data_IF_380924373815
#
_entry.id   IF_380924373815
#
_cell.length_a   1.000
_cell.length_b   1.000
_cell.length_c   1.000
_cell.angle_alpha   90.00
_cell.angle_beta   90.00
_cell.angle_gamma   90.00
#
_symmetry.space_group_name_H-M   'P 1'
#
loop_
_entity.id
_entity.type
_entity.pdbx_description
1 polymer ?
#
# COMPACT_ATOMS: atom_id res chain seq x y z
N UNK A 1 44.91 10.35 -24.81
CA UNK A 1 44.18 10.74 -24.46
C UNK A 1 44.89 11.34 -23.36
N UNK A 2 44.40 13.41 -23.35
CA UNK A 2 44.88 13.71 -22.47
C UNK A 2 44.91 13.52 -21.02
N UNK A 3 45.87 13.67 -20.26
CA UNK A 3 45.66 13.62 -18.70
C UNK A 3 44.63 14.30 -18.19
N UNK A 4 44.38 15.46 -18.42
CA UNK A 4 43.15 16.56 -17.71
C UNK A 4 41.66 15.71 -18.14
N UNK A 5 41.97 15.08 -19.58
CA UNK A 5 40.22 14.62 -20.19
C UNK A 5 40.10 13.10 -19.23
N UNK A 6 41.02 12.19 -18.88
CA UNK A 6 41.10 11.53 -17.95
C UNK A 6 40.76 11.69 -16.33
N UNK A 7 41.29 12.57 -16.13
CA UNK A 7 40.71 13.49 -14.69
C UNK A 7 39.26 14.21 -14.47
N UNK A 8 38.54 14.71 -15.60
CA UNK A 8 37.52 14.74 -15.60
C UNK A 8 36.52 14.33 -16.22
N UNK A 9 36.68 13.02 -16.83
CA UNK A 9 36.11 11.62 -16.31
C UNK A 9 35.87 10.86 -15.30
N UNK A 10 36.97 11.17 -14.49
CA UNK A 10 37.08 10.37 -13.29
C UNK A 10 36.30 11.50 -12.20
N UNK A 11 36.49 12.92 -12.48
CA UNK A 11 35.10 13.51 -11.24
C UNK A 11 33.82 13.59 -11.88
N UNK A 12 33.13 12.97 -13.26
CA UNK A 12 32.14 12.71 -13.63
C UNK A 12 31.40 11.45 -12.99
N UNK A 13 32.14 10.53 -12.78
CA UNK A 13 31.68 9.60 -12.32
C UNK A 13 31.45 8.99 -10.65
N UNK A 14 32.20 10.10 -9.73
CA UNK A 14 31.92 9.97 -8.62
C UNK A 14 30.82 11.89 -8.08
N UNK A 15 30.38 11.94 -9.44
CA UNK A 15 28.74 12.89 -9.11
C UNK A 15 27.75 12.12 -9.51
N UNK A 16 27.91 10.72 -9.93
CA UNK A 16 26.48 9.71 -9.89
C UNK A 16 25.97 9.37 -8.59
N UNK A 17 25.61 10.30 -7.63
CA UNK A 17 25.29 9.68 -6.31
C UNK A 17 23.94 8.59 -6.93
N UNK A 18 24.33 7.60 -6.49
CA UNK A 18 23.51 6.25 -6.06
C UNK A 18 22.21 6.21 -5.78
N UNK A 19 21.19 6.88 -5.56
CA UNK A 19 20.20 7.33 -4.57
C UNK A 19 19.32 5.79 -5.16
N UNK A 20 19.43 5.20 -3.60
CA UNK A 20 18.71 3.95 -3.32
C UNK A 20 17.46 4.75 -3.14
N UNK A 21 16.51 4.00 -3.71
CA UNK A 21 14.91 4.54 -3.67
C UNK A 21 14.74 4.46 -2.40
N UNK A 22 14.39 5.16 -1.69
CA UNK A 22 13.72 4.84 0.11
C UNK A 22 12.19 4.57 -0.31
N UNK A 23 11.76 3.10 0.28
CA UNK A 23 10.60 2.84 0.36
C UNK A 23 10.42 3.45 1.60
N UNK A 24 8.62 3.28 1.97
CA UNK A 24 8.39 3.58 3.43
C UNK A 24 7.28 2.31 3.82
N UNK A 25 6.99 1.72 5.22
CA UNK A 25 5.74 1.36 5.31
C UNK A 25 4.91 2.35 6.17
N UNK A 26 3.74 1.90 5.99
CA UNK A 26 2.91 2.74 5.87
C UNK A 26 1.99 2.34 7.39
N UNK A 27 2.66 1.96 8.34
CA UNK A 27 1.71 1.64 9.56
C UNK A 27 2.98 2.47 10.91
N UNK A 28 2.18 3.13 11.64
CA UNK A 28 2.46 3.60 13.18
C UNK A 28 2.19 2.65 14.65
N UNK A 29 3.25 2.19 14.55
CA UNK A 29 2.82 0.79 15.69
C UNK A 29 2.82 1.62 16.93
N UNK A 30 2.07 2.30 17.64
CA UNK A 30 1.62 3.26 19.10
C UNK A 30 1.59 2.24 20.49
N UNK A 31 2.13 1.58 21.04
CA UNK A 31 2.11 0.42 21.84
C UNK A 31 0.77 1.32 22.81
N UNK A 32 0.51 1.98 23.00
CA UNK A 32 -0.98 2.80 24.29
C UNK A 32 -2.19 2.46 23.58
N UNK A 33 -2.18 2.50 21.85
CA UNK A 33 -3.23 2.51 21.35
C UNK A 33 -3.55 0.98 21.31
N UNK A 34 -2.37 0.31 20.51
CA UNK A 34 -2.61 -1.41 20.65
C UNK A 34 -2.80 -1.89 22.06
N UNK A 35 -2.72 -1.51 23.11
CA UNK A 35 -2.67 -2.13 24.66
C UNK A 35 -4.88 -1.33 24.85
N UNK A 36 -5.15 -0.47 24.20
CA UNK A 36 -6.11 -0.19 24.29
C UNK A 36 -7.59 -0.93 23.39
N UNK A 37 -7.11 -1.71 22.02
CA UNK A 37 -7.50 -2.12 21.33
C UNK A 37 -8.71 -3.43 21.90
N UNK A 38 -9.42 -3.27 21.78
CA UNK A 38 -10.46 -4.09 22.39
C UNK A 38 -9.96 -5.83 21.60
N UNK A 39 -9.82 -6.72 22.99
CA UNK A 39 -9.41 -8.26 21.88
C UNK A 39 -10.66 -8.93 21.54
N UNK A 40 -10.56 -9.43 20.92
CA UNK A 40 -11.71 -10.19 19.52
C UNK A 40 -11.92 -11.00 20.30
N UNK A 41 -12.94 -11.71 21.19
CA UNK A 41 -13.01 -13.32 21.74
C UNK A 41 -12.76 -14.28 20.69
N UNK A 42 -11.98 -14.77 21.54
CA UNK A 42 -11.61 -16.77 21.12
C UNK A 42 -12.44 -17.16 20.14
N UNK A 43 -13.03 -17.65 18.88
CA UNK A 43 -13.68 -17.72 18.27
C UNK A 43 -13.61 -19.13 18.32
N UNK A 44 -14.33 -19.90 18.87
CA UNK A 44 -14.87 -21.39 18.87
C UNK A 44 -14.70 -21.82 17.45
N UNK A 45 -13.74 -22.22 16.71
CA UNK A 45 -14.06 -22.44 15.14
C UNK A 45 -15.00 -23.09 15.19
N UNK A 46 -16.05 -22.65 14.55
CA UNK A 46 -17.31 -23.44 13.92
C UNK A 46 -16.94 -24.22 12.20
N UNK A 47 -16.92 -25.58 12.77
CA UNK A 47 -16.34 -25.94 11.38
C UNK A 47 -16.09 -25.73 10.13
N UNK A 48 -14.64 -26.34 10.20
CA UNK A 48 -14.32 -25.46 8.41
C UNK A 48 -14.93 -26.29 7.47
N UNK A 49 -15.69 -26.93 7.91
CA UNK A 49 -15.98 -28.34 7.02
C UNK A 49 -17.02 -27.49 5.31
N UNK A 50 -17.35 -26.00 5.74
CA UNK A 50 -18.26 -25.67 5.10
C UNK A 50 -17.21 -24.77 3.55
N UNK A 51 -16.02 -24.60 3.69
CA UNK A 51 -14.87 -23.88 3.42
C UNK A 51 -14.44 -24.44 2.05
N UNK A 52 -14.76 -23.94 0.83
CA UNK A 52 -13.93 -24.46 -0.24
C UNK A 52 -12.62 -25.01 -0.41
N UNK A 53 -11.68 -25.70 -0.48
CA UNK A 53 -10.31 -26.06 -0.88
C UNK A 53 -9.64 -24.93 -1.15
N UNK A 54 -10.07 -24.01 -2.05
CA UNK A 54 -9.47 -22.89 -2.30
C UNK A 54 -10.51 -21.78 -2.55
N UNK A 55 -9.94 -20.22 -2.80
CA UNK A 55 -10.72 -19.02 -3.18
C UNK A 55 -10.02 -18.65 -3.77
N UNK A 56 -10.33 -17.39 -4.83
CA UNK A 56 -9.59 -16.50 -5.03
C UNK A 56 -10.61 -15.41 -5.49
N UNK A 57 -10.26 -13.98 -4.95
CA UNK A 57 -10.73 -12.61 -5.71
C UNK A 57 -10.45 -12.47 -6.67
N UNK A 58 -9.00 -12.52 -6.96
CA UNK A 58 -8.17 -11.73 -7.91
C UNK A 58 -8.98 -11.47 -9.23
N UNK A 59 -10.15 -12.04 -9.45
CA UNK A 59 -11.39 -11.57 -10.97
C UNK A 59 -12.05 -10.55 -10.62
N UNK A 60 -11.62 -9.98 -9.21
CA UNK A 60 -12.58 -8.69 -8.95
C UNK A 60 -11.75 -7.61 -8.22
N UNK A 61 -10.33 -7.76 -8.35
CA UNK A 61 -9.11 -7.01 -8.03
C UNK A 61 -8.67 -5.88 -8.87
N UNK A 62 -8.64 -4.87 -8.94
CA UNK A 62 -7.78 -3.96 -9.78
C UNK A 62 -6.49 -4.32 -10.15
N UNK A 63 -5.93 -3.38 -11.57
CA UNK A 63 -4.49 -4.09 -12.06
C UNK A 63 -3.92 -3.76 -10.86
N UNK A 64 -2.68 -4.58 -10.43
CA UNK A 64 -1.37 -3.84 -9.36
C UNK A 64 -1.28 -2.73 -9.02
N UNK A 65 -1.37 -1.79 -8.64
CA UNK A 65 -0.78 -0.38 -8.60
C UNK A 65 0.18 -0.36 -7.64
N UNK A 66 0.86 1.07 -7.90
CA UNK A 66 2.03 1.34 -7.19
C UNK A 66 1.81 2.65 -6.61
N UNK A 67 2.24 2.67 -5.17
CA UNK A 67 1.92 3.38 -3.78
C UNK A 67 3.70 4.74 -4.38
N UNK A 68 4.42 4.29 -5.14
CA UNK A 68 5.37 5.12 -5.20
C UNK A 68 6.54 5.33 -3.92
N UNK A 69 7.03 6.57 -3.76
CA UNK A 69 7.78 6.79 -2.27
C UNK A 69 6.87 7.21 -1.07
N UNK A 70 5.53 6.80 -1.36
CA UNK A 70 4.86 7.64 0.24
C UNK A 70 4.55 6.05 1.08
N UNK A 71 4.78 6.31 2.06
CA UNK A 71 3.93 5.61 3.33
C UNK A 71 2.43 4.90 3.65
N UNK A 72 1.85 5.06 2.16
CA UNK A 72 0.23 4.78 2.16
C UNK A 72 -0.13 3.46 2.01
N UNK A 73 0.61 2.56 2.03
CA UNK A 73 0.14 1.09 2.06
C UNK A 73 -0.95 0.48 2.43
N UNK A 74 -0.89 1.20 4.15
CA UNK A 74 -2.29 0.59 4.45
C UNK A 74 -3.59 1.21 3.91
N UNK A 75 -3.66 2.23 2.95
CA UNK A 75 -4.60 2.98 2.32
C UNK A 75 -4.74 2.27 0.98
N UNK A 76 -3.40 2.26 0.07
CA UNK A 76 -3.25 1.00 -0.84
C UNK A 76 -4.18 -0.27 -0.21
N UNK A 77 -3.70 -0.82 0.53
CA UNK A 77 -4.29 -2.27 0.48
C UNK A 77 -6.06 -2.00 1.16
N UNK A 78 -6.11 -1.02 1.88
CA UNK A 78 -7.75 -1.14 1.85
C UNK A 78 -8.70 -0.49 1.06
N UNK A 79 -8.54 1.07 0.64
CA UNK A 79 -8.91 2.05 -0.27
C UNK A 79 -9.01 1.09 -1.82
N UNK A 80 -7.57 1.46 -2.28
CA UNK A 80 -7.44 0.96 -4.02
C UNK A 80 -7.40 -0.90 -3.71
N UNK A 81 -7.41 -1.87 -3.17
CA UNK A 81 -7.83 -2.92 -2.93
C UNK A 81 -8.77 -3.72 -2.93
N UNK A 82 -8.83 -3.47 -1.09
CA UNK A 82 -10.39 -3.86 -0.57
C UNK A 82 -11.45 -3.36 -0.93
N UNK A 83 -11.56 -2.29 -1.33
CA UNK A 83 -13.10 -1.18 -1.43
C UNK A 83 -13.11 -1.91 -2.75
N UNK A 84 -12.05 -1.52 -3.85
CA UNK A 84 -12.48 -1.95 -5.20
C UNK A 84 -13.15 -3.51 -5.62
N UNK A 85 -12.08 -4.31 -4.84
CA UNK A 85 -12.81 -5.70 -4.74
C UNK A 85 -13.98 -5.82 -4.41
N UNK A 86 -14.51 -5.41 -3.00
CA UNK A 86 -16.01 -5.19 -2.77
C UNK A 86 -17.13 -4.72 -3.49
N UNK A 87 -16.64 -3.48 -4.35
CA UNK A 87 -17.20 -2.71 -5.09
C UNK A 87 -17.84 -3.75 -5.74
N UNK A 88 -16.19 -4.44 -7.19
CA UNK A 88 -16.80 -5.51 -7.87
C UNK A 88 -17.46 -6.13 -8.04
N UNK A 89 -17.13 -7.26 -6.73
CA UNK A 89 -18.23 -7.89 -6.43
C UNK A 89 -19.38 -8.17 -6.34
N UNK A 90 -20.08 -6.97 -5.57
CA UNK A 90 -21.18 -6.73 -4.92
C UNK A 90 -21.65 -6.38 -6.26
N UNK A 91 -21.25 -5.96 -7.68
CA UNK A 91 -21.82 -5.09 -8.76
C UNK A 91 -21.67 -6.87 -9.88
N UNK A 92 -21.22 -7.28 -9.65
CA UNK A 92 -20.98 -8.23 -10.38
C UNK A 92 -19.61 -8.02 -11.61
N UNK A 93 -18.74 -7.26 -11.31
CA UNK A 93 -17.49 -6.51 -11.80
C UNK A 93 -16.66 -7.72 -12.45
N UNK A 94 -16.75 -8.55 -13.63
CA UNK A 94 -14.88 -9.40 -14.01
C UNK A 94 -14.52 -8.43 -14.49
N UNK A 95 -14.63 -7.78 -15.77
CA UNK A 95 -14.20 -6.61 -16.93
C UNK A 95 -13.42 -5.74 -15.89
N UNK A 96 -11.70 -6.43 -15.91
CA UNK A 96 -10.70 -5.49 -15.90
C UNK A 96 -10.80 -3.95 -16.03
N UNK A 97 -11.10 -3.87 -17.17
CA UNK A 97 -10.49 -1.97 -17.55
C UNK A 97 -12.16 -1.62 -16.84
N UNK A 98 -13.14 -2.31 -16.82
CA UNK A 98 -14.52 -1.36 -15.91
C UNK A 98 -14.07 -1.86 -14.15
N UNK A 99 -13.67 -2.53 -13.66
CA UNK A 99 -13.02 -2.44 -12.15
C UNK A 99 -11.53 -1.07 -12.43
N UNK A 100 -10.94 -1.08 -13.23
CA UNK A 100 -9.75 -0.24 -12.89
C UNK A 100 -10.34 0.73 -13.35
N UNK A 101 -11.53 1.56 -13.80
CA UNK A 101 -12.01 2.70 -14.02
C UNK A 101 -13.09 3.00 -12.71
N UNK A 102 -13.28 1.65 -11.87
CA UNK A 102 -14.01 2.15 -10.38
C UNK A 102 -13.11 2.22 -9.17
N UNK A 103 -12.22 1.53 -9.26
CA UNK A 103 -10.96 1.88 -8.30
C UNK A 103 -10.98 3.12 -7.32
N UNK A 104 -10.76 2.72 -6.38
CA UNK A 104 -11.19 3.61 -5.40
C UNK A 104 -9.63 4.14 -4.93
N UNK A 105 -9.87 5.46 -4.70
CA UNK A 105 -8.33 6.36 -4.15
C UNK A 105 -7.92 6.23 -3.31
N UNK A 106 -6.54 5.34 -3.33
CA UNK A 106 -5.63 5.34 -1.88
C UNK A 106 -5.63 6.38 -1.34
N UNK A 107 -5.18 7.71 -1.94
CA UNK A 107 -4.78 9.00 -1.70
C UNK A 107 -6.22 9.87 -1.04
N UNK A 108 -7.16 9.94 -1.12
CA UNK A 108 -8.20 10.08 -0.30
C UNK A 108 -8.07 9.42 0.59
N UNK A 109 -8.36 8.26 0.61
CA UNK A 109 -8.41 7.78 1.88
C UNK A 109 -7.57 8.00 3.17
N UNK A 110 -6.27 8.21 2.48
CA UNK A 110 -4.88 8.14 3.40
C UNK A 110 -4.75 9.62 3.74
N UNK A 111 -5.58 10.64 3.23
CA UNK A 111 -5.44 12.31 3.52
C UNK A 111 -7.01 12.31 5.05
N UNK A 112 -8.19 11.35 4.86
CA UNK A 112 -8.48 11.06 5.95
C UNK A 112 -8.05 10.93 7.14
N UNK A 113 -6.89 9.22 7.32
CA UNK A 113 -6.41 8.95 8.32
C UNK A 113 -5.11 8.86 8.77
N UNK A 114 -4.44 10.21 8.13
CA UNK A 114 -3.02 10.55 8.35
C UNK A 114 -2.67 11.36 9.17
N UNK A 115 -1.82 11.30 10.23
CA UNK A 115 -1.72 12.12 11.27
C UNK A 115 -1.36 14.13 10.40
N UNK A 116 -2.15 15.19 11.21
CA UNK A 116 -2.09 16.32 10.80
C UNK A 116 -0.03 16.77 10.22
N UNK A 117 0.73 16.48 11.19
CA UNK A 117 2.10 16.45 10.87
C UNK A 117 2.75 15.75 9.64
N UNK A 118 2.03 14.51 9.22
CA UNK A 118 2.65 13.91 8.02
C UNK A 118 2.34 14.66 6.45
N UNK A 119 2.71 15.32 6.03
CA UNK A 119 2.47 16.55 5.16
C UNK A 119 3.08 15.31 3.98
N UNK A 120 3.86 15.09 3.97
CA UNK A 120 4.16 14.35 2.54
C UNK A 120 4.05 12.71 2.40
N UNK A 121 2.90 12.37 3.57
CA UNK A 121 2.55 10.74 3.48
C UNK A 121 3.52 10.34 3.61
N UNK A 122 4.47 9.98 4.29
CA UNK A 122 5.49 9.01 4.66
C UNK A 122 5.28 7.99 6.01
N UNK A 123 4.52 8.43 6.51
CA UNK A 123 4.63 8.07 8.39
C UNK A 123 3.30 6.69 8.47
N UNK A 124 2.68 6.86 7.43
CA UNK A 124 1.41 5.57 7.76
C UNK A 124 0.42 5.78 8.50
N UNK A 125 -0.39 5.43 9.09
CA UNK A 125 -1.51 5.05 10.28
C UNK A 125 -1.18 4.35 11.12
N UNK A 126 -1.69 4.84 12.07
CA UNK A 126 -2.15 3.78 13.57
C UNK A 126 -3.16 3.21 13.07
N UNK A 127 -3.27 1.27 12.94
CA UNK A 127 -4.20 0.82 12.67
C UNK A 127 -5.31 0.56 14.29
N UNK A 128 -5.41 1.31 14.62
CA UNK A 128 -6.64 1.93 16.24
C UNK A 128 -7.26 3.48 16.33
#
# INVERSE_FOLDING_TARGET
>A
MNKNLKICIGLLFTAMQVSAQQYYTGAIFNPKTIAETPMKVNLSFRSFAALPSSYSLEQYAPTPGNQGKHGTCVAFANGYGIATILFARTHNLTDKNLINKYAFSPTFLYEQIKQPNDRDCQSGADPI
#
